data_IF_890037618107
#
_entry.id   IF_890037618107
#
_cell.length_a   1.000
_cell.length_b   1.000
_cell.length_c   1.000
_cell.angle_alpha   90.00
_cell.angle_beta   90.00
_cell.angle_gamma   90.00
#
_symmetry.space_group_name_H-M   'P 1'
#
loop_
_entity.id
_entity.type
_entity.pdbx_description
1 polymer ?
#
# COMPACT_ATOMS: atom_id res chain seq x y z
N UNK A 1 27.11 28.49 5.40
CA UNK A 1 27.58 27.20 4.91
C UNK A 1 25.97 26.25 3.92
N UNK A 2 25.68 26.46 3.31
CA UNK A 2 24.47 26.49 2.43
C UNK A 2 24.83 26.42 1.06
N UNK A 3 26.07 25.69 0.50
CA UNK A 3 26.17 25.41 -1.06
C UNK A 3 26.30 24.34 -1.75
N UNK A 4 26.54 23.55 -0.44
CA UNK A 4 27.39 22.36 -0.69
C UNK A 4 26.53 20.96 -0.75
N UNK A 5 24.90 20.74 -0.87
CA UNK A 5 23.82 19.30 -0.76
C UNK A 5 23.85 19.13 -1.85
N UNK A 6 23.73 19.79 -3.06
CA UNK A 6 23.77 19.79 -4.70
C UNK A 6 25.00 18.82 -5.43
N UNK A 7 26.12 19.08 -4.68
CA UNK A 7 27.13 18.67 -5.40
C UNK A 7 28.05 17.01 -5.16
N UNK A 8 27.35 16.48 -4.19
CA UNK A 8 27.99 15.22 -3.96
C UNK A 8 26.84 13.96 -4.39
N UNK A 9 27.79 13.46 -5.74
CA UNK A 9 27.18 12.30 -6.27
C UNK A 9 26.14 11.36 -5.47
N UNK A 10 25.54 11.37 -5.96
CA UNK A 10 24.36 10.40 -5.76
C UNK A 10 24.65 8.59 -5.90
N UNK A 11 24.23 7.82 -4.49
CA UNK A 11 25.02 6.68 -4.52
C UNK A 11 24.46 5.21 -4.96
N UNK A 12 24.18 5.33 -6.16
CA UNK A 12 22.99 4.60 -7.22
C UNK A 12 23.85 3.07 -6.86
N UNK A 13 24.98 2.87 -6.89
CA UNK A 13 25.30 1.82 -6.43
C UNK A 13 25.68 0.76 -5.12
N UNK A 14 24.76 1.52 -4.03
CA UNK A 14 24.46 1.16 -2.93
C UNK A 14 22.54 0.55 -2.63
N UNK A 15 22.05 0.91 -4.37
CA UNK A 15 20.76 0.20 -4.51
C UNK A 15 19.86 1.09 -3.99
N UNK A 16 18.56 1.83 -4.85
CA UNK A 16 17.99 2.38 -4.18
C UNK A 16 16.74 1.39 -4.39
N UNK A 17 15.90 1.34 -3.34
CA UNK A 17 14.45 0.36 -3.22
C UNK A 17 13.15 1.16 -3.28
N UNK A 18 12.40 1.06 -4.26
CA UNK A 18 11.31 1.97 -4.11
C UNK A 18 10.53 1.16 -4.03
N UNK A 19 9.19 1.27 -2.72
CA UNK A 19 8.46 0.67 -1.51
C UNK A 19 6.85 0.88 -2.17
N UNK A 20 6.95 1.62 -3.17
CA UNK A 20 5.54 1.88 -3.65
C UNK A 20 5.41 3.01 -5.03
N UNK A 21 5.18 2.07 -6.40
CA UNK A 21 4.61 2.67 -7.41
C UNK A 21 3.81 2.23 -8.56
N UNK A 22 3.34 2.90 -9.28
CA UNK A 22 2.42 2.37 -10.45
C UNK A 22 2.83 2.08 -11.64
N UNK A 23 3.40 1.46 -12.01
CA UNK A 23 4.00 1.56 -13.33
C UNK A 23 3.47 0.61 -14.31
N UNK A 24 2.13 -0.13 -13.94
CA UNK A 24 1.62 -0.79 -14.71
C UNK A 24 -0.10 0.18 -14.96
N UNK A 25 0.01 1.55 -14.68
CA UNK A 25 -1.30 2.70 -15.74
C UNK A 25 0.07 2.90 -16.45
N UNK A 26 0.98 3.13 -17.07
CA UNK A 26 1.76 3.05 -18.30
C UNK A 26 2.09 1.84 -18.45
N UNK A 27 1.43 0.92 -19.38
CA UNK A 27 2.28 -0.66 -19.70
C UNK A 27 2.93 -0.06 -21.03
N UNK A 28 3.23 1.28 -21.51
CA UNK A 28 4.32 1.32 -22.52
C UNK A 28 5.89 1.75 -21.71
N UNK A 29 5.68 2.13 -20.57
CA UNK A 29 6.55 2.56 -19.92
C UNK A 29 7.65 1.14 -19.05
N UNK A 30 6.80 -0.01 -19.14
CA UNK A 30 7.65 -1.22 -18.35
C UNK A 30 8.92 -2.00 -18.61
N UNK A 31 9.01 -2.05 -20.45
CA UNK A 31 10.32 -2.03 -20.61
C UNK A 31 11.67 -1.27 -20.36
N UNK A 32 11.37 -0.02 -19.96
CA UNK A 32 12.37 1.26 -19.25
C UNK A 32 12.60 0.21 -17.86
N UNK A 33 12.21 -0.70 -16.99
CA UNK A 33 12.67 -0.83 -15.47
C UNK A 33 13.58 -1.28 -15.51
N UNK A 34 13.78 -2.43 -16.69
CA UNK A 34 15.41 -3.31 -16.62
C UNK A 34 16.63 -1.94 -16.85
N UNK A 35 16.26 -1.05 -17.31
CA UNK A 35 17.13 0.28 -17.50
C UNK A 35 17.66 1.16 -16.42
N UNK A 36 16.63 0.99 -15.42
CA UNK A 36 16.34 2.26 -14.37
C UNK A 36 17.80 2.02 -13.31
N UNK A 37 17.54 3.23 -12.39
CA UNK A 37 18.79 3.33 -11.70
C UNK A 37 18.50 2.36 -10.35
N UNK A 38 17.19 2.67 -9.99
CA UNK A 38 16.53 2.16 -9.28
C UNK A 38 17.54 0.37 -9.09
N UNK A 39 17.35 -0.21 -7.81
CA UNK A 39 17.43 -1.35 -7.78
C UNK A 39 16.16 -2.45 -8.00
N UNK A 40 15.30 -1.87 -7.24
CA UNK A 40 14.06 -2.86 -6.95
C UNK A 40 12.30 -1.73 -7.06
N UNK A 41 11.62 -2.11 -8.32
CA UNK A 41 10.29 -1.26 -7.66
C UNK A 41 9.34 -2.27 -7.40
N UNK A 42 8.52 -1.72 -6.13
CA UNK A 42 7.22 -2.17 -5.71
C UNK A 42 6.06 -1.74 -6.25
N UNK A 43 5.56 -2.74 -7.04
CA UNK A 43 4.50 -2.51 -7.91
C UNK A 43 3.55 -2.88 -7.62
N UNK A 44 2.16 -2.07 -7.40
CA UNK A 44 0.46 -1.96 -6.79
C UNK A 44 -0.30 -2.39 -7.66
N UNK A 45 -0.97 -3.22 -7.74
CA UNK A 45 -1.90 -3.84 -8.04
C UNK A 45 -3.35 -2.99 -7.28
N UNK A 46 -3.76 -1.45 -8.17
CA UNK A 46 -5.13 -1.38 -7.08
C UNK A 46 -6.25 -1.50 -7.66
N UNK A 47 -6.83 -2.17 -8.82
CA UNK A 47 -7.82 -2.68 -9.59
C UNK A 47 -8.02 -4.08 -10.21
N UNK A 48 -9.26 -4.28 -10.76
CA UNK A 48 -9.53 -5.68 -11.43
C UNK A 48 -8.23 -5.74 -12.47
N UNK A 49 -8.23 -4.23 -12.93
CA UNK A 49 -7.47 -4.66 -14.76
C UNK A 49 -5.68 -4.66 -14.27
N UNK A 50 -5.61 -4.08 -13.07
CA UNK A 50 -3.96 -4.21 -12.80
C UNK A 50 -3.74 -5.87 -12.35
N UNK A 51 -4.43 -6.35 -11.74
CA UNK A 51 -3.91 -7.76 -11.21
C UNK A 51 -3.03 -8.71 -11.95
N UNK A 52 -3.53 -9.13 -13.31
CA UNK A 52 -3.21 -9.65 -14.28
C UNK A 52 -1.52 -9.02 -15.31
N UNK A 53 -1.55 -7.71 -15.18
CA UNK A 53 -0.46 -6.88 -15.47
C UNK A 53 0.65 -6.82 -14.67
N UNK A 54 0.10 -6.73 -13.30
CA UNK A 54 1.61 -6.99 -12.24
C UNK A 54 1.77 -8.09 -12.14
N UNK A 55 0.65 -9.98 -12.22
CA UNK A 55 1.21 -10.65 -12.58
C UNK A 55 2.14 -10.77 -13.84
N UNK A 56 2.07 -10.30 -14.74
CA UNK A 56 2.67 -10.59 -15.80
C UNK A 56 4.13 -9.37 -16.04
N UNK A 57 4.08 -8.61 -15.36
CA UNK A 57 5.55 -8.03 -15.07
C UNK A 57 6.01 -8.63 -14.12
N UNK A 58 5.74 -9.22 -13.18
CA UNK A 58 6.59 -10.04 -11.51
C UNK A 58 6.67 -11.19 -12.84
N UNK A 59 6.06 -11.99 -13.74
CA UNK A 59 6.94 -13.11 -14.33
C UNK A 59 8.30 -12.75 -15.14
N UNK A 60 8.26 -11.62 -15.57
CA UNK A 60 9.43 -11.26 -16.28
C UNK A 60 11.25 -10.63 -15.48
N UNK A 61 10.09 -10.11 -14.53
CA UNK A 61 10.91 -8.59 -13.74
C UNK A 61 11.19 -9.50 -12.35
N UNK A 62 10.41 -10.36 -11.48
CA UNK A 62 10.23 -10.85 -10.22
C UNK A 62 11.23 -11.50 -9.50
N UNK A 63 11.48 -10.58 -8.92
CA UNK A 63 12.92 -11.10 -7.73
C UNK A 63 12.23 -12.77 -6.91
N UNK A 64 13.38 -13.60 -6.96
CA UNK A 64 12.89 -14.64 -6.81
C UNK A 64 13.94 -15.26 -5.34
N UNK A 65 14.75 -14.47 -4.78
CA UNK A 65 15.46 -14.79 -3.56
C UNK A 65 15.02 -13.15 -2.63
N UNK A 66 15.38 -13.65 -1.41
CA UNK A 66 15.49 -13.04 -0.28
C UNK A 66 16.45 -12.20 -0.29
N UNK A 67 17.80 -12.69 -0.78
CA UNK A 67 19.43 -12.84 -0.98
C UNK A 67 19.39 -11.92 -2.22
N UNK A 68 19.77 -10.74 -1.79
CA UNK A 68 19.96 -9.55 -3.09
C UNK A 68 21.37 -9.91 -3.78
N UNK A 69 22.40 -10.37 -3.46
CA UNK A 69 23.52 -11.44 -4.09
C UNK A 69 23.25 -12.34 -5.13
N UNK A 70 21.94 -13.16 -5.05
CA UNK A 70 21.43 -14.10 -6.27
C UNK A 70 20.95 -12.84 -7.31
N UNK A 71 19.94 -12.14 -7.16
CA UNK A 71 19.68 -11.68 -8.37
C UNK A 71 20.04 -10.94 -9.50
N UNK A 72 19.86 -11.27 -10.32
CA UNK A 72 19.99 -11.30 -11.97
C UNK A 72 19.68 -9.58 -11.88
N UNK A 73 19.98 -9.09 -13.09
CA UNK A 73 19.73 -7.66 -13.23
C UNK A 73 18.59 -7.23 -13.68
N UNK A 74 17.53 -8.39 -14.12
CA UNK A 74 16.27 -8.00 -14.68
C UNK A 74 15.46 -8.40 -13.58
N UNK A 75 15.83 -9.15 -12.53
CA UNK A 75 15.36 -9.25 -11.12
C UNK A 75 14.78 -7.58 -10.52
N UNK A 76 13.85 -6.86 -10.55
CA UNK A 76 14.02 -5.75 -10.15
C UNK A 76 12.47 -5.45 -9.48
N UNK A 77 11.28 -6.15 -9.63
CA UNK A 77 10.52 -6.04 -9.31
C UNK A 77 9.44 -6.69 -7.99
N UNK A 78 9.11 -6.47 -7.44
CA UNK A 78 8.48 -6.87 -6.00
C UNK A 78 6.92 -6.71 -6.23
N UNK A 79 6.33 -7.80 -6.69
CA UNK A 79 4.97 -7.32 -6.86
C UNK A 79 4.04 -7.18 -5.76
N UNK A 80 2.66 -6.66 -5.91
CA UNK A 80 1.73 -6.24 -4.64
C UNK A 80 0.19 -5.96 -5.42
N UNK A 81 -0.22 -7.37 -4.70
CA UNK A 81 -1.69 -7.84 -5.00
C UNK A 81 -2.83 -6.87 -4.07
N UNK A 82 -3.72 -6.34 -4.82
CA UNK A 82 -4.92 -5.91 -3.14
C UNK A 82 -5.73 -5.14 -4.10
N UNK A 83 -6.83 -4.64 -3.66
CA UNK A 83 -8.17 -3.91 -3.83
C UNK A 83 -8.06 -2.40 -3.01
N UNK A 84 -7.80 -1.44 -3.80
CA UNK A 84 -7.84 0.04 -3.49
C UNK A 84 -9.58 0.99 -2.73
N UNK A 85 -9.23 1.55 -2.20
CA UNK A 85 -10.08 1.92 -1.37
C UNK A 85 -11.09 2.70 -2.55
N UNK A 86 -10.63 3.16 -3.34
CA UNK A 86 -11.43 3.75 -4.75
C UNK A 86 -12.28 2.80 -5.00
N UNK A 87 -11.72 1.63 -5.84
CA UNK A 87 -12.34 0.38 -6.09
C UNK A 87 -13.60 -0.21 -5.31
N UNK A 88 -13.53 -0.25 -3.90
CA UNK A 88 -14.25 -0.71 -3.19
C UNK A 88 -15.58 -0.98 -3.27
N UNK A 89 -16.23 -0.13 -4.19
CA UNK A 89 -17.74 0.41 -4.58
C UNK A 89 -18.32 -0.79 -5.49
N UNK A 90 -17.32 -1.30 -6.10
CA UNK A 90 -16.58 -2.12 -6.97
C UNK A 90 -17.26 -3.72 -6.47
N UNK A 91 -17.15 -4.22 -5.12
CA UNK A 91 -17.12 -5.57 -4.53
C UNK A 91 -18.09 -5.17 -3.28
N UNK A 92 -18.88 -6.69 -3.18
CA UNK A 92 -19.69 -6.85 -2.25
C UNK A 92 -19.31 -8.30 -1.72
N UNK A 93 -20.09 -8.34 -0.35
CA UNK A 93 -19.85 -9.25 0.64
C UNK A 93 -21.06 -9.92 1.05
N UNK A 94 -21.07 -11.14 0.56
CA UNK A 94 -22.48 -11.86 1.01
C UNK A 94 -22.09 -12.29 2.56
N UNK A 95 -23.60 -12.00 2.99
CA UNK A 95 -23.55 -12.71 4.24
C UNK A 95 -23.62 -14.24 4.59
N UNK A 96 -22.51 -14.33 5.21
CA UNK A 96 -21.82 -15.77 5.72
C UNK A 96 -20.20 -15.20 5.15
N UNK A 97 -20.10 -14.42 4.62
CA UNK A 97 -18.10 -14.10 4.05
C UNK A 97 -17.59 -12.51 5.11
N UNK A 98 -18.14 -12.99 6.22
CA UNK A 98 -17.84 -12.13 7.04
C UNK A 98 -16.52 -12.47 7.87
N UNK A 99 -15.20 -11.67 8.13
CA UNK A 99 -14.39 -12.01 9.15
C UNK A 99 -14.59 -12.92 10.44
N UNK A 100 -14.28 -14.13 10.69
CA UNK A 100 -14.57 -15.30 11.43
C UNK A 100 -15.57 -16.25 11.22
N UNK A 101 -15.85 -16.43 9.84
CA UNK A 101 -16.67 -17.82 9.44
C UNK A 101 -16.05 -18.17 8.37
N UNK A 102 -15.00 -19.21 8.62
CA UNK A 102 -14.82 -20.09 7.90
C UNK A 102 -15.66 -20.88 7.27
N UNK A 103 -16.32 -20.54 5.83
CA UNK A 103 -16.45 -21.16 4.80
C UNK A 103 -18.29 -22.07 5.66
N UNK A 104 -19.07 -20.92 5.84
CA UNK A 104 -20.59 -21.66 6.12
C UNK A 104 -21.02 -21.34 4.63
N UNK A 105 -21.11 -22.73 4.13
CA UNK A 105 -22.25 -23.18 3.10
C UNK A 105 -23.96 -22.88 3.51
N UNK A 106 -24.17 -21.11 3.15
CA UNK A 106 -25.03 -20.62 3.47
C UNK A 106 -25.63 -19.78 2.05
N UNK A 107 -26.09 -20.41 1.14
CA UNK A 107 -26.89 -20.15 -0.35
C UNK A 107 -26.48 -20.87 -1.30
N UNK A 108 -27.72 -21.37 -2.32
CA UNK A 108 -27.73 -22.94 -3.24
C UNK A 108 -27.30 -21.96 -4.33
N UNK A 109 -26.90 -20.79 -4.31
CA UNK A 109 -26.12 -20.31 -5.85
C UNK A 109 -24.79 -19.63 -5.09
N UNK A 110 -24.30 -20.55 -6.71
CA UNK A 110 -22.52 -19.55 -6.64
C UNK A 110 -22.56 -18.30 -6.51
N UNK A 111 -21.31 -17.42 -5.69
CA UNK A 111 -21.30 -16.44 -5.61
C UNK A 111 -20.94 -15.72 -7.30
N UNK A 112 -21.97 -14.56 -7.47
CA UNK A 112 -22.09 -13.88 -9.04
C UNK A 112 -22.13 -12.52 -9.12
N UNK A 113 -21.54 -11.95 -9.87
CA UNK A 113 -21.95 -10.39 -10.55
C UNK A 113 -23.29 -10.17 -10.51
N UNK A 114 -23.01 -8.86 -9.22
CA UNK A 114 -24.67 -8.14 -9.23
C UNK A 114 -24.78 -7.21 -10.78
N UNK A 115 -26.09 -7.45 -11.35
CA UNK A 115 -27.35 -7.45 -12.12
C UNK A 115 -28.29 -6.26 -12.27
N UNK A 116 -28.56 -5.21 -12.72
CA UNK A 116 -30.17 -4.33 -12.61
C UNK A 116 -30.24 -4.19 -11.74
N UNK A 117 -31.68 -4.92 -10.89
CA UNK A 117 -31.67 -3.97 -9.57
C UNK A 117 -30.97 -4.44 -8.00
N UNK A 118 -29.91 -5.90 -8.43
CA UNK A 118 -29.71 -5.94 -7.25
C UNK A 118 -28.14 -4.89 -6.84
N UNK A 119 -27.45 -4.50 -8.67
CA UNK A 119 -26.38 -4.05 -8.43
C UNK A 119 -26.96 -2.45 -8.06
N UNK A 120 -28.04 -1.62 -8.72
CA UNK A 120 -28.42 -0.42 -7.91
C UNK A 120 -28.36 -0.42 -6.86
N UNK A 121 -29.14 -1.67 -6.16
CA UNK A 121 -29.35 -2.10 -4.44
C UNK A 121 -28.09 -1.68 -3.63
N UNK A 122 -27.19 -2.59 -4.26
CA UNK A 122 -25.65 -2.45 -3.78
C UNK A 122 -25.04 -1.20 -3.85
N UNK A 123 -25.14 -0.70 -5.12
CA UNK A 123 -24.43 0.96 -4.96
C UNK A 123 -25.13 1.75 -4.07
N UNK A 124 -26.29 2.00 -4.21
CA UNK A 124 -27.18 2.60 -3.10
C UNK A 124 -26.71 2.50 -1.39
N UNK A 125 -27.05 1.00 -0.99
CA UNK A 125 -26.14 0.96 0.37
C UNK A 125 -24.42 1.39 0.18
N UNK A 126 -23.58 1.41 -0.87
CA UNK A 126 -21.90 1.47 -0.33
C UNK A 126 -21.65 2.96 -0.47
N UNK A 127 -22.42 3.98 -1.60
CA UNK A 127 -21.86 5.08 -2.11
C UNK A 127 -23.08 5.80 -0.89
N UNK A 128 -22.05 6.95 -0.87
CA UNK A 128 -22.51 8.17 -0.13
C UNK A 128 -22.59 9.62 -0.54
N UNK A 129 -23.96 10.23 -1.20
CA UNK A 129 -23.92 11.44 -1.72
C UNK A 129 -23.10 12.19 -0.88
N UNK A 130 -22.67 13.66 -1.28
CA UNK A 130 -22.41 14.52 -0.40
C UNK A 130 -23.00 15.86 -1.34
N UNK A 131 -24.12 16.86 -0.65
CA UNK A 131 -24.70 16.40 0.36
C UNK A 131 -25.30 15.02 0.27
N UNK A 132 -25.76 15.05 1.93
CA UNK A 132 -26.61 13.79 1.93
C UNK A 132 -28.06 13.91 1.53
N UNK A 133 -28.25 13.10 0.67
CA UNK A 133 -29.83 12.30 0.21
C UNK A 133 -30.55 11.63 0.70
N UNK A 134 -31.56 11.93 1.08
CA UNK A 134 -32.92 11.03 1.57
C UNK A 134 -33.24 9.74 0.11
N UNK A 135 -33.65 10.40 -0.27
CA UNK A 135 -34.43 9.56 -1.93
C UNK A 135 -32.68 9.28 -3.07
N UNK A 136 -32.92 8.11 -3.69
CA UNK A 136 -32.57 8.23 -5.12
C UNK A 136 -33.43 9.08 -6.20
N UNK A 137 -32.71 9.68 -6.91
CA UNK A 137 -33.43 10.36 -7.88
C UNK A 137 -32.63 9.11 -9.29
N UNK A 138 -33.83 9.86 -10.90
CA UNK A 138 -33.41 9.10 -11.94
C UNK A 138 -32.17 9.06 -12.37
N UNK A 139 -31.57 10.37 -11.96
CA UNK A 139 -30.00 10.86 -12.63
C UNK A 139 -29.59 9.70 -11.73
N UNK A 140 -29.36 9.66 -10.28
CA UNK A 140 -28.41 8.45 -9.40
C UNK A 140 -28.65 7.15 -10.08
N UNK A 141 -29.87 6.68 -10.48
CA UNK A 141 -30.31 5.51 -10.49
C UNK A 141 -29.48 4.97 -11.90
N UNK A 142 -29.31 6.38 -13.08
CA UNK A 142 -28.87 5.77 -14.20
C UNK A 142 -27.41 5.58 -13.93
N UNK A 143 -26.74 6.65 -13.52
CA UNK A 143 -25.24 6.46 -12.41
C UNK A 143 -25.40 5.14 -12.20
N UNK A 144 -25.95 4.64 -11.04
CA UNK A 144 -25.52 3.06 -11.22
C UNK A 144 -25.44 2.06 -11.60
N UNK A 145 -26.42 1.90 -12.88
CA UNK A 145 -26.39 1.16 -13.64
C UNK A 145 -25.44 1.15 -14.87
N UNK A 146 -24.52 2.30 -14.64
CA UNK A 146 -23.98 2.27 -15.56
C UNK A 146 -22.19 2.21 -15.09
N UNK A 147 -22.09 1.79 -13.78
CA UNK A 147 -21.07 1.63 -12.98
C UNK A 147 -20.73 0.42 -13.24
N UNK A 148 -19.65 -0.37 -13.13
CA UNK A 148 -18.86 -1.79 -13.54
C UNK A 148 -20.00 -2.85 -12.79
N UNK A 149 -20.33 -4.19 -12.75
CA UNK A 149 -21.03 -5.23 -12.38
C UNK A 149 -20.55 -5.39 -11.03
N UNK A 150 -20.70 -5.06 -9.67
CA UNK A 150 -20.13 -5.51 -8.18
C UNK A 150 -20.28 -7.16 -8.38
N UNK A 151 -18.92 -7.51 -7.82
CA UNK A 151 -17.87 -8.65 -7.74
C UNK A 151 -17.87 -9.35 -6.56
N UNK A 152 -18.38 -10.44 -6.06
CA UNK A 152 -17.92 -11.33 -4.51
C UNK A 152 -16.42 -10.98 -3.95
N UNK A 153 -16.43 -9.98 -3.65
CA UNK A 153 -14.86 -9.76 -2.54
C UNK A 153 -14.19 -11.13 -2.54
N UNK A 154 -15.37 -12.83 -2.14
CA UNK A 154 -14.53 -13.81 -1.69
C UNK A 154 -13.86 -14.15 -3.27
N UNK A 155 -14.17 -13.96 -3.66
CA UNK A 155 -13.69 -14.59 -5.55
C UNK A 155 -12.14 -13.83 -5.56
N UNK A 156 -12.48 -12.40 -5.74
CA UNK A 156 -11.38 -11.58 -5.36
C UNK A 156 -9.89 -11.92 -4.09
N UNK A 157 -10.23 -12.15 -3.30
CA UNK A 157 -9.53 -12.39 -2.19
C UNK A 157 -8.81 -14.51 -2.36
N UNK A 158 -9.86 -15.08 -2.87
CA UNK A 158 -9.81 -16.58 -3.83
C UNK A 158 -8.33 -16.11 -5.07
N UNK A 159 -8.64 -15.20 -5.90
CA UNK A 159 -7.37 -14.41 -6.68
C UNK A 159 -6.36 -14.27 -6.23
N UNK A 160 -6.67 -13.31 -5.28
CA UNK A 160 -5.29 -12.44 -4.86
C UNK A 160 -4.55 -13.59 -4.12
N UNK A 161 -4.76 -14.80 -3.30
CA UNK A 161 -4.25 -15.92 -2.68
C UNK A 161 -3.38 -16.68 -3.97
N UNK A 162 -3.87 -17.02 -4.75
CA UNK A 162 -3.68 -17.75 -5.77
C UNK A 162 -2.35 -17.03 -6.20
N UNK A 163 -2.11 -15.79 -6.53
CA UNK A 163 -1.21 -14.62 -7.05
C UNK A 163 -0.11 -14.66 -6.13
N UNK A 164 -0.35 -14.22 -4.66
CA UNK A 164 0.54 -14.83 -3.09
C UNK A 164 1.20 -16.13 -3.05
N UNK A 165 0.39 -17.20 -3.72
CA UNK A 165 1.01 -18.70 -3.65
C UNK A 165 2.45 -18.42 -4.58
N UNK A 166 1.81 -18.18 -5.96
CA UNK A 166 2.51 -17.89 -7.04
C UNK A 166 3.64 -16.99 -7.20
N UNK A 167 3.81 -16.27 -6.63
CA UNK A 167 4.93 -15.11 -5.65
C UNK A 167 5.50 -15.07 -4.54
N UNK A 168 6.45 -16.05 -4.27
CA UNK A 168 6.68 -16.24 -2.85
C UNK A 168 7.23 -14.74 -2.01
N UNK A 169 7.49 -14.01 -2.60
CA UNK A 169 7.73 -12.72 -2.38
C UNK A 169 6.76 -11.59 -2.16
N UNK A 170 5.84 -11.97 -3.23
CA UNK A 170 5.00 -10.69 -3.54
C UNK A 170 3.90 -10.25 -1.93
N UNK A 171 3.95 -9.03 -2.19
CA UNK A 171 3.21 -8.28 -0.97
C UNK A 171 1.39 -8.11 -1.23
N UNK A 172 1.09 -7.43 -0.03
CA UNK A 172 -0.52 -7.09 -0.44
C UNK A 172 -0.28 -5.63 -0.50
N UNK A 173 -1.26 -4.82 -1.14
CA UNK A 173 -1.04 -3.91 -1.56
C UNK A 173 -1.64 -3.25 -3.13
N UNK A 174 -2.02 -2.25 -3.26
CA UNK A 174 -2.56 -0.89 -2.79
C UNK A 174 -3.74 -1.50 -1.92
N UNK A 175 -3.58 -1.59 -0.87
CA UNK A 175 -5.46 -1.88 0.32
C UNK A 175 -5.44 -0.37 1.63
N UNK A 176 -6.53 -0.52 1.87
CA UNK A 176 -6.39 1.04 2.91
C UNK A 176 -8.18 1.09 2.82
N UNK A 177 -7.97 3.11 3.70
CA UNK A 177 -9.39 3.78 3.74
C UNK A 177 -8.67 4.93 2.77
N UNK A 178 -9.70 5.55 2.69
CA UNK A 178 -9.90 6.84 1.82
C UNK A 178 -11.46 7.14 1.67
N UNK A 179 -11.84 8.83 2.94
CA UNK A 179 -12.62 9.14 3.04
C UNK A 179 -12.58 10.48 2.22
N UNK A 180 -11.68 11.15 1.33
CA UNK A 180 -11.69 12.47 0.58
C UNK A 180 -12.32 11.62 -1.23
N UNK A 181 -11.99 10.60 -1.46
CA UNK A 181 -12.04 10.01 -2.70
C UNK A 181 -13.58 10.03 -3.73
N UNK A 182 -14.10 10.88 -4.33
CA UNK A 182 -15.36 10.40 -5.34
C UNK A 182 -15.32 10.12 -6.11
N UNK A 183 -15.92 8.80 -6.59
CA UNK A 183 -16.34 7.73 -7.65
C UNK A 183 -16.26 9.13 -8.89
N UNK A 184 -15.56 8.47 -9.88
CA UNK A 184 -15.52 9.29 -11.51
C UNK A 184 -17.16 9.37 -12.25
N UNK A 185 -17.13 10.31 -12.62
CA UNK A 185 -18.34 10.05 -13.39
C UNK A 185 -18.07 8.83 -14.74
N UNK A 186 -19.15 8.58 -15.41
CA UNK A 186 -19.11 7.51 -16.52
C UNK A 186 -18.45 8.33 -17.48
N UNK A 187 -17.72 7.33 -18.54
CA UNK A 187 -17.30 8.47 -19.56
C UNK A 187 -18.23 7.99 -20.68
N UNK A 188 -18.50 9.34 -21.05
CA UNK A 188 -19.06 10.25 -22.50
C UNK A 188 -18.73 9.38 -23.73
N UNK A 189 -19.61 8.88 -24.55
CA UNK A 189 -18.85 8.35 -25.77
C UNK A 189 -17.78 9.32 -26.63
N UNK A 190 -18.05 10.77 -26.24
CA UNK A 190 -16.81 11.18 -27.11
C UNK A 190 -15.58 11.39 -26.25
N UNK A 191 -15.90 11.83 -24.84
CA UNK A 191 -14.49 11.19 -24.04
C UNK A 191 -13.93 10.33 -24.51
N UNK A 192 -14.47 8.88 -24.27
CA UNK A 192 -14.37 7.51 -24.47
C UNK A 192 -13.28 7.65 -25.92
N UNK A 193 -13.99 8.21 -27.21
CA UNK A 193 -13.02 8.47 -28.13
C UNK A 193 -11.88 9.28 -28.19
N UNK A 194 -11.47 10.16 -27.12
CA UNK A 194 -10.38 10.76 -26.84
C UNK A 194 -9.44 10.70 -25.53
N UNK A 195 -9.98 9.09 -24.90
CA UNK A 195 -9.08 8.38 -24.21
C UNK A 195 -7.57 8.40 -24.69
N UNK A 196 -6.42 9.12 -24.02
CA UNK A 196 -5.44 8.30 -23.69
C UNK A 196 -5.08 7.00 -24.05
N UNK A 197 -4.74 6.08 -25.31
CA UNK A 197 -4.39 5.09 -25.23
C UNK A 197 -3.60 4.38 -24.59
N UNK A 198 -2.61 5.30 -23.93
CA UNK A 198 -0.94 4.80 -23.41
C UNK A 198 -1.73 4.61 -22.09
N UNK A 199 -2.51 4.93 -21.22
CA UNK A 199 -3.14 4.60 -20.23
C UNK A 199 -3.88 3.04 -19.53
N UNK A 200 -3.17 2.87 -18.83
CA UNK A 200 -4.13 1.27 -18.76
C UNK A 200 -5.42 1.54 -18.08
N UNK A 201 -6.45 0.77 -19.06
CA UNK A 201 -8.06 1.32 -18.53
C UNK A 201 -8.57 1.44 -16.71
N UNK A 202 -9.89 1.59 -16.99
CA UNK A 202 -10.23 1.52 -14.80
C UNK A 202 -9.63 2.53 -14.09
N UNK A 203 -8.80 3.31 -14.37
CA UNK A 203 -8.20 4.41 -13.68
C UNK A 203 -9.00 5.68 -13.55
N UNK A 204 -8.86 6.34 -13.29
CA UNK A 204 -9.46 7.95 -12.94
C UNK A 204 -9.46 8.74 -14.20
N UNK A 205 -8.36 8.97 -15.06
CA UNK A 205 -8.13 9.02 -16.31
C UNK A 205 -8.71 10.74 -16.56
N UNK A 206 -8.40 11.55 -15.74
CA UNK A 206 -8.88 13.11 -16.12
C UNK A 206 -10.75 13.26 -15.81
N UNK A 207 -10.93 12.16 -15.95
CA UNK A 207 -13.07 11.80 -15.45
C UNK A 207 -12.67 12.85 -14.18
N UNK A 208 -14.47 13.59 -14.44
CA UNK A 208 -14.96 14.57 -13.21
C UNK A 208 -15.07 13.74 -12.25
N UNK A 209 -15.07 13.75 -10.99
CA UNK A 209 -15.80 13.39 -10.15
C UNK A 209 -16.98 13.57 -9.94
N UNK A 210 -17.89 12.80 -9.94
CA UNK A 210 -19.45 12.99 -8.98
C UNK A 210 -19.58 13.15 -7.51
N UNK A 211 -20.58 13.57 -7.18
CA UNK A 211 -20.92 14.02 -5.64
C UNK A 211 -20.96 12.15 -4.53
N UNK A 212 -20.82 11.17 -5.53
CA UNK A 212 -20.41 9.76 -4.53
C UNK A 212 -18.72 9.92 -3.91
N UNK A 213 -18.79 8.96 -2.95
CA UNK A 213 -18.11 8.52 -2.14
C UNK A 213 -18.58 7.42 -1.04
N UNK A 214 -17.31 6.16 -1.52
CA UNK A 214 -17.55 5.02 -0.63
C UNK A 214 -17.81 5.01 0.88
N UNK A 215 -18.56 4.66 1.37
CA UNK A 215 -19.00 4.25 2.65
C UNK A 215 -17.72 4.05 3.25
N UNK A 216 -16.98 4.69 4.56
CA UNK A 216 -15.72 4.70 5.03
C UNK A 216 -16.03 2.62 5.55
N UNK A 217 -17.10 2.53 6.43
CA UNK A 217 -17.55 0.88 7.00
C UNK A 217 -17.82 0.12 6.05
N UNK A 218 -17.88 0.37 4.59
CA UNK A 218 -17.54 -0.56 3.48
C UNK A 218 -15.95 -0.96 3.32
N UNK A 219 -15.41 0.33 3.10
CA UNK A 219 -13.71 -0.01 2.78
C UNK A 219 -13.32 -0.12 4.14
N UNK A 220 -13.49 -0.71 5.55
CA UNK A 220 -12.92 -0.59 6.64
C UNK A 220 -13.40 -2.53 6.52
N UNK A 221 -14.26 -2.28 6.30
CA UNK A 221 -14.94 -3.97 6.18
C UNK A 221 -13.51 -5.21 4.93
N UNK A 222 -13.79 -4.56 3.79
CA UNK A 222 -12.52 -4.81 2.65
C UNK A 222 -11.16 -4.86 2.94
N UNK A 223 -10.65 -3.74 3.75
CA UNK A 223 -9.65 -3.59 4.10
C UNK A 223 -9.11 -4.69 5.02
N UNK A 224 -9.98 -4.60 6.48
CA UNK A 224 -9.78 -5.80 6.77
C UNK A 224 -9.54 -7.30 6.53
N UNK A 225 -10.34 -7.64 5.77
CA UNK A 225 -10.06 -8.82 5.04
C UNK A 225 -9.33 -8.93 4.08
N UNK A 226 -8.43 -7.96 3.68
CA UNK A 226 -7.58 -7.87 3.22
C UNK A 226 -5.91 -8.20 3.66
N UNK A 227 -6.13 -7.20 4.93
CA UNK A 227 -5.13 -8.03 6.18
C UNK A 227 -5.27 -8.84 6.62
N UNK A 228 -6.36 -9.69 6.52
CA UNK A 228 -6.39 -10.98 7.02
C UNK A 228 -5.69 -11.92 6.39
N UNK A 229 -6.43 -11.72 5.19
CA UNK A 229 -5.26 -12.85 4.37
C UNK A 229 -3.99 -12.74 4.20
N UNK A 230 -3.54 -11.14 4.61
CA UNK A 230 -1.89 -10.95 4.31
C UNK A 230 -1.49 -12.05 5.89
N UNK A 231 -2.19 -11.33 6.82
CA UNK A 231 -1.73 -12.19 8.16
C UNK A 231 -1.56 -13.89 7.54
N UNK A 232 -2.89 -14.83 7.19
CA UNK A 232 -2.97 -15.84 7.18
C UNK A 232 -1.51 -16.46 6.30
N UNK A 233 -1.47 -15.53 5.04
CA UNK A 233 0.13 -15.57 4.57
C UNK A 233 1.21 -15.56 4.68
N UNK A 234 1.40 -14.39 5.98
CA UNK A 234 2.51 -14.10 6.19
C UNK A 234 3.08 -12.71 5.28
N UNK A 235 2.58 -11.87 4.51
CA UNK A 235 2.62 -11.17 3.92
C UNK A 235 2.74 -9.79 4.57
N UNK A 236 3.60 -8.72 3.73
CA UNK A 236 3.54 -7.27 4.35
C UNK A 236 2.57 -6.82 3.71
N UNK A 237 2.24 -5.41 4.00
CA UNK A 237 1.42 -4.85 3.50
C UNK A 237 1.62 -3.43 3.10
N UNK A 238 1.46 -2.81 2.03
CA UNK A 238 1.39 -1.49 1.90
C UNK A 238 -0.05 -1.17 1.78
N UNK A 239 -0.66 0.27 2.82
CA UNK A 239 -1.43 0.69 2.97
C UNK A 239 -1.65 2.36 3.09
N UNK A 240 -2.82 2.58 1.93
CA UNK A 240 -3.59 3.52 1.49
C UNK A 240 -4.13 4.21 2.98
N UNK A 241 -3.78 5.59 3.02
CA UNK A 241 -4.78 6.71 4.21
C UNK A 241 -4.91 8.24 3.63
N UNK A 242 -6.05 8.26 3.21
CA UNK A 242 -6.07 9.79 2.92
C UNK A 242 -7.35 9.67 3.62
N UNK A 243 -7.23 11.26 4.52
CA UNK A 243 -8.73 11.98 5.60
C UNK A 243 -9.26 10.73 6.68
N UNK A 244 -8.63 9.38 6.90
CA UNK A 244 -8.96 8.27 7.31
C UNK A 244 -7.65 8.08 8.53
N UNK A 245 -6.82 8.60 8.53
CA UNK A 245 -5.59 7.97 9.36
C UNK A 245 -6.19 7.39 11.11
N UNK A 246 -7.24 7.49 11.65
CA UNK A 246 -7.78 7.39 12.71
C UNK A 246 -8.39 5.97 12.42
N UNK A 247 -9.21 5.75 11.90
CA UNK A 247 -10.10 4.79 11.25
C UNK A 247 -9.20 3.63 10.83
N UNK A 248 -7.69 4.34 10.05
CA UNK A 248 -7.32 3.00 9.45
C UNK A 248 -6.36 2.49 11.09
N UNK A 249 -6.04 3.53 11.55
CA UNK A 249 -5.04 2.79 13.09
C UNK A 249 -6.00 1.94 13.72
N UNK A 250 -7.42 2.42 13.79
CA UNK A 250 -8.35 1.71 14.66
C UNK A 250 -8.73 0.50 13.95
N UNK A 251 -8.77 0.33 12.47
CA UNK A 251 -8.62 -1.29 12.14
C UNK A 251 -7.75 -1.75 12.12
N UNK A 252 -6.43 -1.76 11.84
CA UNK A 252 -4.81 -2.56 12.28
C UNK A 252 -4.93 -2.75 13.84
N UNK A 253 -5.39 -1.94 14.60
CA UNK A 253 -5.75 -2.20 16.33
C UNK A 253 -6.30 -3.72 16.25
N UNK A 254 -8.12 -3.41 15.70
CA UNK A 254 -8.60 -4.36 16.23
C UNK A 254 -8.41 -5.80 16.20
N UNK A 255 -7.18 -6.14 14.65
CA UNK A 255 -6.58 -7.49 14.48
C UNK A 255 -5.76 -8.10 15.42
N UNK A 256 -4.93 -6.88 16.28
CA UNK A 256 -3.90 -7.18 17.17
C UNK A 256 -4.40 -7.26 18.54
N UNK A 257 -5.60 -6.95 18.92
CA UNK A 257 -5.98 -6.77 20.25
C UNK A 257 -6.24 -8.30 20.77
N UNK A 258 -5.48 -8.00 21.83
CA UNK A 258 -5.15 -9.46 22.54
C UNK A 258 -3.80 -10.18 22.16
N UNK A 259 -3.10 -9.44 21.19
CA UNK A 259 -1.53 -10.11 21.01
C UNK A 259 -0.47 -8.69 21.32
N UNK A 260 -0.55 -7.92 22.48
CA UNK A 260 0.15 -7.09 22.55
C UNK A 260 1.39 -7.54 23.21
N UNK A 261 2.46 -6.72 23.05
CA UNK A 261 4.10 -7.00 23.55
C UNK A 261 3.71 -6.89 24.83
N UNK A 262 4.47 -7.24 25.72
CA UNK A 262 4.53 -7.21 27.05
C UNK A 262 6.02 -5.85 27.28
N UNK A 263 5.68 -5.16 27.48
CA UNK A 263 6.44 -4.14 27.75
C UNK A 263 7.65 -4.30 29.09
N UNK A 264 8.80 -4.76 28.92
CA UNK A 264 9.45 -4.79 30.16
C UNK A 264 9.81 -3.87 30.37
N UNK A 265 9.90 -3.38 32.23
CA UNK A 265 10.55 -2.29 32.19
C UNK A 265 11.85 -1.73 32.32
N UNK A 266 12.45 -0.22 31.70
CA UNK A 266 13.92 -0.40 32.11
C UNK A 266 15.18 -0.72 33.16
N UNK A 267 14.02 -1.21 33.97
CA UNK A 267 14.89 -1.96 35.50
C UNK A 267 14.93 -3.32 35.56
N UNK A 268 13.93 -4.18 34.48
CA UNK A 268 14.07 -5.63 34.42
C UNK A 268 15.29 -5.82 33.43
N UNK A 269 15.16 -5.19 32.11
CA UNK A 269 15.98 -4.83 31.37
C UNK A 269 17.04 -4.92 31.49
N UNK A 270 17.81 -4.22 32.46
CA UNK A 270 18.98 -3.87 33.07
C UNK A 270 19.51 -5.31 34.42
N UNK A 271 17.96 -5.64 34.61
CA UNK A 271 18.63 -7.04 35.55
C UNK A 271 18.67 -8.35 34.50
N UNK A 272 17.78 -7.87 33.67
CA UNK A 272 18.41 -9.60 32.24
C UNK A 272 19.33 -9.33 31.77
N UNK A 273 20.24 -7.80 31.43
CA UNK A 273 21.57 -7.88 31.14
C UNK A 273 22.87 -8.73 32.21
N UNK A 274 22.19 -8.25 33.11
CA UNK A 274 23.49 -9.17 34.11
C UNK A 274 23.61 -10.84 34.00
N UNK A 275 22.73 -11.56 33.87
CA UNK A 275 22.04 -13.25 33.68
C UNK A 275 22.09 -13.03 31.91
N UNK A 276 23.95 -13.72 31.82
CA UNK A 276 24.23 -13.92 30.52
C UNK A 276 23.90 -15.60 30.39
N UNK A 277 22.32 -15.71 30.22
CA UNK A 277 21.71 -17.08 29.92
C UNK A 277 20.20 -16.94 29.55
N UNK A 278 19.77 -16.18 29.30
CA UNK A 278 18.01 -16.36 28.38
C UNK A 278 18.40 -15.72 27.23
N UNK A 279 18.23 -16.76 26.55
CA UNK A 279 17.66 -16.76 25.07
C UNK A 279 16.46 -16.28 25.60
N UNK A 280 16.29 -14.97 24.23
CA UNK A 280 14.66 -15.09 24.26
C UNK A 280 14.00 -15.52 23.66
N UNK A 281 13.84 -16.70 24.00
CA UNK A 281 12.61 -17.71 23.44
C UNK A 281 10.76 -16.92 23.29
N UNK A 282 11.09 -15.93 22.33
CA UNK A 282 10.09 -15.68 21.44
C UNK A 282 9.44 -16.87 21.48
N UNK A 283 8.58 -17.09 22.11
CA UNK A 283 7.64 -18.59 21.96
C UNK A 283 7.01 -18.79 21.02
N UNK A 284 7.92 -19.75 20.22
CA UNK A 284 7.18 -20.26 18.73
C UNK A 284 5.92 -20.32 19.02
N UNK A 285 4.89 -19.98 19.34
CA UNK A 285 3.54 -19.85 19.10
C UNK A 285 3.48 -20.13 17.65
N UNK A 286 3.22 -21.09 16.97
CA UNK A 286 3.12 -21.29 15.62
C UNK A 286 1.86 -21.37 15.19
N UNK A 287 1.07 -20.45 15.99
CA UNK A 287 -0.58 -20.46 15.53
C UNK A 287 -0.58 -19.11 14.45
N UNK A 288 -1.25 -18.91 13.49
CA UNK A 288 -1.15 -18.01 12.55
C UNK A 288 -1.61 -16.53 13.37
N UNK A 289 -1.05 -15.57 13.11
CA UNK A 289 -1.32 -14.56 13.96
C UNK A 289 -2.84 -13.84 13.03
N UNK A 290 -3.17 -12.93 13.59
CA UNK A 290 -4.96 -12.49 12.95
C UNK A 290 -4.32 -11.28 12.50
N UNK A 291 -3.22 -10.56 12.52
CA UNK A 291 -2.53 -9.12 11.89
C UNK A 291 -1.27 -9.78 11.39
N UNK A 292 -0.95 -8.59 10.31
CA UNK A 292 0.42 -9.02 9.15
C UNK A 292 1.34 -8.33 10.04
N UNK A 293 2.64 -9.55 9.45
CA UNK A 293 3.69 -9.34 10.30
C UNK A 293 4.50 -7.82 10.23
N UNK A 294 4.05 -7.05 8.95
CA UNK A 294 4.51 -5.54 8.59
C UNK A 294 3.80 -5.14 7.90
N UNK A 295 3.65 -3.51 8.28
CA UNK A 295 2.58 -2.97 7.51
C UNK A 295 3.92 -1.38 6.76
N UNK A 296 3.39 -0.84 5.86
CA UNK A 296 3.79 0.18 5.54
C UNK A 296 2.56 0.86 5.32
N UNK A 297 2.78 2.59 6.06
CA UNK A 297 2.01 3.38 5.98
C UNK A 297 2.14 4.31 4.51
N UNK A 298 1.83 3.96 3.61
CA UNK A 298 2.17 4.79 2.10
C UNK A 298 2.00 5.98 1.65
N UNK A 299 2.86 6.77 1.37
CA UNK A 299 2.69 8.37 1.21
C UNK A 299 2.27 9.21 2.74
N UNK A 300 2.87 8.85 3.67
CA UNK A 300 2.14 9.30 4.85
C UNK A 300 1.47 10.96 5.13
N UNK A 301 0.57 11.48 4.91
CA UNK A 301 0.14 12.23 5.14
C UNK A 301 -0.88 12.51 6.35
N UNK A 302 -0.99 11.87 7.35
CA UNK A 302 -1.44 12.36 8.82
C UNK A 302 -0.33 12.69 9.51
N UNK A 303 -1.26 13.21 11.12
CA UNK A 303 -0.95 14.42 11.37
C UNK A 303 0.52 13.82 12.55
N UNK A 304 0.98 14.60 13.19
CA UNK A 304 1.88 13.74 13.86
C UNK A 304 1.49 13.14 15.25
N UNK A 305 0.66 13.44 15.68
CA UNK A 305 -0.45 13.36 16.83
C UNK A 305 -1.37 11.92 16.60
N UNK A 306 -1.20 11.48 15.14
CA UNK A 306 -2.40 10.41 14.79
C UNK A 306 -0.77 9.24 14.67
N UNK A 307 0.21 9.59 14.32
CA UNK A 307 1.76 8.78 14.13
C UNK A 307 2.20 8.44 15.10
N UNK A 308 1.81 9.38 16.16
CA UNK A 308 2.68 9.02 17.82
C UNK A 308 2.11 7.65 18.16
N UNK A 309 0.65 7.30 18.00
CA UNK A 309 -0.34 6.20 17.87
C UNK A 309 0.67 4.66 17.32
N UNK A 310 1.42 4.75 16.60
CA UNK A 310 1.75 3.82 15.79
C UNK A 310 3.25 3.61 16.59
N UNK A 311 3.91 4.68 17.36
CA UNK A 311 5.00 4.34 18.48
C UNK A 311 4.91 3.70 19.67
N UNK A 312 3.54 3.37 19.84
CA UNK A 312 3.57 2.48 20.69
C UNK A 312 4.57 0.82 21.07
N UNK A 313 5.33 0.93 21.75
CA UNK A 313 5.92 -0.87 21.91
C UNK A 313 5.58 -1.79 21.95
N UNK A 314 4.35 -1.58 22.46
CA UNK A 314 3.01 -2.83 22.65
C UNK A 314 2.89 -3.05 21.38
N UNK A 315 2.66 -2.74 20.35
CA UNK A 315 2.28 -2.98 18.61
C UNK A 315 3.31 -4.49 18.39
N UNK A 316 2.39 -5.72 18.23
CA UNK A 316 3.15 -6.88 17.53
C UNK A 316 4.03 -6.13 15.96
N UNK A 317 2.75 -5.67 15.29
CA UNK A 317 2.94 -5.69 14.05
C UNK A 317 4.25 -4.25 13.68
N UNK A 318 4.91 -4.79 12.50
CA UNK A 318 6.14 -3.63 12.64
C UNK A 318 5.76 -3.15 11.42
N UNK A 319 5.79 -1.55 12.29
CA UNK A 319 5.35 -0.19 11.26
C UNK A 319 6.70 0.12 10.37
N UNK A 320 6.57 0.87 9.08
CA UNK A 320 6.72 1.42 8.61
C UNK A 320 6.44 2.38 7.85
N UNK A 321 6.45 3.77 7.35
CA UNK A 321 6.40 4.88 6.87
C UNK A 321 7.10 5.62 5.86
N UNK A 322 6.51 5.54 4.64
CA UNK A 322 6.66 6.02 3.33
C UNK A 322 6.63 7.24 2.89
N UNK A 323 7.37 7.90 2.24
CA UNK A 323 7.46 9.59 1.79
C UNK A 323 7.61 9.59 0.38
N UNK A 324 7.12 10.54 -0.78
CA UNK A 324 7.23 10.39 -2.04
C UNK A 324 7.36 11.84 -2.02
N UNK A 325 7.87 12.43 -3.37
CA UNK A 325 7.75 13.93 -3.16
C UNK A 325 6.75 14.35 -4.38
N UNK A 326 6.21 13.19 -4.99
CA UNK A 326 5.01 13.44 -5.91
C UNK A 326 3.22 13.34 -4.75
N UNK A 327 3.85 12.97 -3.84
CA UNK A 327 2.19 13.17 -2.91
C UNK A 327 2.72 13.93 -1.59
N UNK A 328 3.95 13.87 -1.10
CA UNK A 328 4.24 14.65 0.17
C UNK A 328 4.22 16.31 -0.09
N UNK A 329 4.98 16.14 -1.24
CA UNK A 329 5.76 17.81 -1.34
C UNK A 329 4.70 18.59 -2.79
N UNK A 330 5.31 18.82 -3.99
CA UNK A 330 5.01 19.23 -4.49
C UNK A 330 5.84 18.59 -6.18
N UNK A 331 5.08 19.30 -7.34
CA UNK A 331 6.01 19.00 -8.64
C UNK A 331 7.06 19.73 -8.54
N UNK A 332 7.21 20.95 -8.54
CA UNK A 332 8.28 21.57 -8.24
C UNK A 332 9.79 20.94 -7.37
N UNK A 333 10.38 20.46 -7.95
CA UNK A 333 11.45 19.65 -7.00
C UNK A 333 12.86 20.60 -6.60
N UNK A 334 12.49 22.04 -7.02
CA UNK A 334 13.50 23.09 -6.17
C UNK A 334 12.60 23.47 -5.10
N UNK A 335 11.29 23.00 -4.80
CA UNK A 335 10.80 23.46 -3.75
C UNK A 335 11.20 23.66 -2.51
N UNK A 336 11.52 24.83 -1.33
CA UNK A 336 11.66 24.36 -0.33
C UNK A 336 10.43 23.12 0.68
N UNK A 337 10.88 22.25 1.50
CA UNK A 337 10.22 21.37 2.50
C UNK A 337 9.09 22.75 2.98
N UNK A 338 7.87 22.21 2.92
CA UNK A 338 6.65 22.39 3.85
C UNK A 338 7.18 22.22 5.64
N UNK A 339 7.08 22.98 6.36
CA UNK A 339 7.69 22.80 7.78
C UNK A 339 6.90 21.48 8.28
N UNK A 340 5.41 21.37 7.95
CA UNK A 340 5.02 20.00 8.51
C UNK A 340 5.53 18.47 8.15
N UNK A 341 6.04 18.89 6.73
CA UNK A 341 6.85 17.58 6.73
C UNK A 341 8.17 17.00 7.50
N UNK A 342 8.51 18.10 7.39
CA UNK A 342 10.23 18.14 8.01
C UNK A 342 10.50 17.64 9.36
N UNK A 343 8.80 18.29 10.24
CA UNK A 343 8.41 17.67 11.07
C UNK A 343 7.61 16.42 11.36
N UNK A 344 7.48 15.94 10.55
CA UNK A 344 7.11 14.21 10.17
C UNK A 344 8.12 13.55 10.02
N UNK A 345 8.92 13.83 9.08
CA UNK A 345 10.31 12.87 9.02
C UNK A 345 11.23 12.79 10.10
N UNK A 346 11.25 13.96 10.26
CA UNK A 346 12.07 14.04 12.14
C UNK A 346 11.24 13.24 12.98
N UNK A 347 10.29 13.28 13.01
CA UNK A 347 9.20 12.30 14.20
C UNK A 347 9.73 10.39 13.97
N UNK A 348 9.45 10.16 12.56
CA UNK A 348 9.62 8.89 12.04
C UNK A 348 10.87 8.34 12.70
N UNK A 349 11.44 7.14 13.59
CA UNK A 349 12.18 6.53 14.09
C UNK A 349 13.06 6.11 12.63
N UNK A 350 13.96 6.03 12.65
CA UNK A 350 14.99 5.85 11.50
C UNK A 350 14.63 4.24 11.12
N UNK A 351 14.59 3.54 11.46
CA UNK A 351 14.41 1.97 11.40
C UNK A 351 13.07 1.86 10.46
N UNK A 352 12.06 2.72 10.61
CA UNK A 352 10.61 2.64 10.05
C UNK A 352 10.83 3.46 8.72
N UNK A 353 11.93 4.18 8.60
CA UNK A 353 11.49 5.29 7.34
C UNK A 353 11.84 4.33 5.83
N UNK A 354 10.95 4.32 4.83
CA UNK A 354 11.36 4.02 3.56
C UNK A 354 10.96 5.25 2.56
N UNK A 355 11.31 5.04 1.46
CA UNK A 355 11.19 5.79 0.32
C UNK A 355 10.26 5.36 -0.70
N UNK A 356 10.04 6.30 -1.85
CA UNK A 356 8.57 5.70 -2.48
C UNK A 356 8.75 6.67 -4.02
N UNK A 357 8.44 6.28 -4.93
CA UNK A 357 8.00 7.57 -6.25
C UNK A 357 6.91 7.94 -6.31
N UNK A 358 5.75 6.86 -6.24
CA UNK A 358 4.57 6.84 -6.01
C UNK A 358 4.24 7.36 -7.54
N UNK A 359 4.84 6.89 -8.60
CA UNK A 359 4.83 7.35 -10.15
C UNK A 359 4.37 5.84 -10.95
N UNK A 360 3.35 6.62 -11.79
CA UNK A 360 2.58 5.87 -12.98
C UNK A 360 3.15 5.17 -14.03
N UNK A 361 4.77 5.69 -14.07
CA UNK A 361 5.34 5.34 -15.47
C UNK A 361 6.63 5.24 -14.88
N UNK A 362 7.07 4.38 -15.31
CA UNK A 362 9.08 3.76 -15.31
C UNK A 362 9.03 4.97 -16.18
N UNK A 363 10.83 4.91 -15.97
CA UNK A 363 11.88 5.35 -16.52
C UNK A 363 12.46 6.46 -15.51
N UNK A 364 13.29 7.59 -16.23
CA UNK A 364 14.37 8.34 -15.49
C UNK A 364 13.22 9.79 -14.79
N UNK A 365 12.07 10.07 -14.90
CA UNK A 365 11.46 10.69 -14.08
C UNK A 365 11.24 9.86 -13.06
N UNK A 366 11.02 8.67 -12.93
CA UNK A 366 11.15 8.40 -11.57
C UNK A 366 12.39 7.51 -10.75
N UNK A 367 13.46 7.61 -11.28
CA UNK A 367 14.90 7.92 -10.84
C UNK A 367 15.18 8.84 -10.10
N UNK A 368 14.70 10.04 -10.73
CA UNK A 368 15.07 11.50 -10.85
C UNK A 368 14.09 11.91 -9.46
N UNK A 369 12.82 11.31 -9.03
CA UNK A 369 11.97 11.31 -7.37
C UNK A 369 12.43 10.52 -6.77
N UNK A 370 13.05 9.56 -6.68
CA UNK A 370 13.53 8.50 -5.56
C UNK A 370 15.28 9.39 -5.22
N UNK A 371 15.83 10.00 -6.25
CA UNK A 371 17.17 10.53 -5.97
C UNK A 371 16.66 11.76 -4.67
N UNK A 372 15.45 12.67 -5.29
CA UNK A 372 15.12 13.85 -4.92
C UNK A 372 14.44 13.54 -3.23
N UNK A 373 13.81 12.10 -2.82
CA UNK A 373 13.53 12.21 -1.64
C UNK A 373 14.22 11.72 -0.74
N UNK A 374 15.41 11.21 -1.41
CA UNK A 374 16.37 10.41 -0.60
C UNK A 374 17.23 11.36 -0.19
N UNK A 375 17.58 12.89 -1.26
CA UNK A 375 18.28 13.93 -0.69
C UNK A 375 17.58 13.91 0.38
N UNK A 376 16.19 14.62 0.11
CA UNK A 376 15.72 15.25 1.39
C UNK A 376 15.64 14.45 2.43
N UNK A 377 14.99 13.33 2.64
CA UNK A 377 15.57 12.68 3.62
C UNK A 377 16.32 12.76 4.52
N UNK A 378 17.47 12.31 3.90
CA UNK A 378 18.62 12.20 4.46
C UNK A 378 19.44 14.08 4.76
N UNK A 379 18.76 15.00 4.37
CA UNK A 379 19.19 16.53 4.65
C UNK A 379 18.16 16.31 5.89
N UNK A 380 17.17 16.18 5.98
CA UNK A 380 15.79 16.26 7.59
C UNK A 380 16.87 15.54 8.49
N UNK A 381 16.83 14.42 8.45
CA UNK A 381 17.67 13.45 9.25
C UNK A 381 18.70 13.53 9.62
N UNK A 382 19.57 15.13 8.77
CA UNK A 382 21.46 14.71 9.32
C UNK A 382 22.22 13.60 8.93
N UNK A 383 21.84 12.92 7.95
CA UNK A 383 22.34 11.19 7.60
C UNK A 383 23.13 12.30 5.85
N UNK A 384 24.70 11.32 6.09
CA UNK A 384 25.27 11.34 4.96
C UNK A 384 24.55 10.05 3.76
N UNK A 385 24.63 10.80 2.25
CA UNK A 385 23.95 10.32 1.27
C UNK A 385 24.07 8.85 1.66
N UNK A 386 25.52 8.24 1.34
CA UNK A 386 25.66 6.88 1.66
C UNK A 386 25.14 6.43 2.84
N UNK A 387 25.45 7.00 3.68
CA UNK A 387 24.68 6.11 4.96
C UNK A 387 22.99 6.37 4.86
N UNK A 388 22.36 6.90 4.45
CA UNK A 388 21.04 7.00 4.51
C UNK A 388 20.57 6.12 3.00
N UNK A 389 21.07 6.18 2.36
CA UNK A 389 21.04 5.29 1.12
C UNK A 389 20.74 3.78 1.75
N UNK A 390 22.13 3.25 2.22
CA UNK A 390 22.44 1.70 3.22
C UNK A 390 21.07 1.57 4.41
N UNK A 391 20.27 2.82 4.96
CA UNK A 391 19.69 2.72 5.85
C UNK A 391 18.21 2.04 5.54
N UNK A 392 17.83 3.00 4.50
CA UNK A 392 16.85 3.11 3.67
C UNK A 392 16.77 1.50 2.70
N UNK A 393 17.46 1.01 2.17
CA UNK A 393 17.94 -0.40 1.38
C UNK A 393 17.58 -1.49 2.48
N UNK A 394 18.14 -1.14 3.95
CA UNK A 394 17.89 -2.15 5.09
C UNK A 394 16.43 -2.30 5.52
N UNK A 395 16.06 -1.04 5.78
CA UNK A 395 14.56 -0.86 5.94
C UNK A 395 13.67 -1.56 5.09
N UNK A 396 13.71 -1.47 3.43
CA UNK A 396 13.45 -2.22 2.74
C UNK A 396 12.96 -3.31 2.23
N UNK A 397 14.56 -3.85 3.18
CA UNK A 397 14.78 -5.26 2.81
C UNK A 397 13.71 -6.13 4.32
N UNK A 398 13.79 -5.10 5.38
CA UNK A 398 12.98 -5.57 6.64
C UNK A 398 11.58 -5.44 6.07
N UNK A 399 11.42 -4.77 5.51
CA UNK A 399 9.74 -4.31 4.91
C UNK A 399 9.41 -5.22 4.17
N UNK A 400 9.99 -5.96 3.13
CA UNK A 400 9.51 -7.14 2.24
C UNK A 400 10.08 -8.49 2.51
N UNK A 401 10.82 -8.98 2.74
CA UNK A 401 11.77 -9.57 3.39
C UNK A 401 11.34 -10.43 5.12
N UNK A 402 11.53 -9.17 6.10
CA UNK A 402 11.34 -9.83 7.16
C UNK A 402 12.58 -9.78 7.96
N UNK A 403 13.29 -10.20 9.12
CA UNK A 403 14.04 -10.29 10.05
C UNK A 403 15.06 -11.41 9.52
N UNK A 404 16.38 -11.46 9.08
CA UNK A 404 16.95 -12.24 8.67
C UNK A 404 17.31 -12.51 7.19
N UNK A 405 17.09 -11.33 6.29
CA UNK A 405 17.40 -11.39 4.96
C UNK A 405 19.10 -10.70 5.27
N UNK A 406 19.63 -11.37 4.19
CA UNK A 406 21.31 -10.88 4.11
C UNK A 406 20.76 -9.78 2.68
N UNK A 407 21.16 -8.67 3.15
CA UNK A 407 20.86 -7.23 1.95
C UNK A 407 21.43 -6.04 2.16
N UNK A 408 21.88 -5.45 3.07
CA UNK A 408 21.88 -4.65 3.35
C UNK A 408 23.80 -4.55 3.45
#
# INVERSE_FOLDING_TARGET
MAEDAREEPFPWHLGIFDSHCHPTDTMASIPSISEMRARVLTIMATRGEDQDLVACVADKYGVKSSDQGKWEREECVVPCFGWHPWFSHQMYVSEGDGPGNGGAEGGNEAPRALQGEEKVRHYQSVLQARPVRVELSEEDRRLFLSLPNPQPFSQFLSQMRKNLEKYPFALVGEVGLDRSFRIPEPWSSEQEAQRNGELTAGGREGRRLSPFRVNPEHQKKLFKMQLQLAAEMGRAVSVHGVQAHGVLFDAIKELYEGHEKKVVNRKERRLRTRDHNYDEEESSDSSPKPYPPRICLHSYSGNRSIFGQYLNPTIPVEIFVSFSTAINLSDDLESENPRAFEEMVKSVPDHMLLIESDLHTAGERMDQRLEDIVRRVCKIKGWGLDEGAKRLATNWFRFVFGTGSKGA
#
